data_IF_873139473860
#
_entry.id   IF_873139473860
#
_cell.length_a   1.000
_cell.length_b   1.000
_cell.length_c   1.000
_cell.angle_alpha   90.00
_cell.angle_beta   90.00
_cell.angle_gamma   90.00
#
_symmetry.space_group_name_H-M   'P 1'
#
loop_
_entity.id
_entity.type
_entity.pdbx_description
1 polymer ?
#
# COMPACT_ATOMS: atom_id res chain seq x y z
N UNK A 1 11.41 -10.90 -20.37
CA UNK A 1 10.72 -10.06 -19.26
C UNK A 1 11.71 -10.83 -18.39
N UNK A 2 12.78 -9.99 -17.54
CA UNK A 2 13.12 -11.03 -16.25
C UNK A 2 11.98 -10.78 -15.13
N UNK A 3 11.37 -11.58 -14.91
CA UNK A 3 9.89 -12.03 -13.85
C UNK A 3 10.89 -12.16 -12.65
N UNK A 4 10.51 -11.64 -11.23
CA UNK A 4 10.55 -12.49 -10.22
C UNK A 4 10.50 -13.75 -9.62
N UNK A 5 11.56 -14.67 -9.83
CA UNK A 5 11.01 -16.20 -9.93
C UNK A 5 10.06 -16.24 -8.59
N UNK A 6 8.61 -16.64 -8.84
CA UNK A 6 7.94 -16.63 -7.95
C UNK A 6 8.01 -17.41 -7.04
N UNK A 7 7.69 -17.72 -5.65
CA UNK A 7 7.41 -18.42 -4.89
C UNK A 7 5.84 -18.67 -4.52
N UNK A 8 5.65 -19.99 -4.38
CA UNK A 8 4.21 -20.37 -4.86
C UNK A 8 3.32 -19.78 -3.36
N UNK A 9 3.79 -20.42 -2.34
CA UNK A 9 3.90 -19.68 -0.56
C UNK A 9 3.55 -17.75 -0.68
N UNK A 10 4.50 -17.54 -1.66
CA UNK A 10 3.77 -15.63 -1.23
C UNK A 10 2.99 -15.54 -1.87
N UNK A 11 2.58 -16.45 -3.47
CA UNK A 11 0.99 -16.04 -3.88
C UNK A 11 -0.15 -16.25 -3.03
N UNK A 12 -0.22 -17.30 -2.22
CA UNK A 12 -0.85 -17.86 -1.66
C UNK A 12 -1.33 -17.05 -0.18
N UNK A 13 -0.67 -16.51 0.39
CA UNK A 13 -0.63 -15.39 0.87
C UNK A 13 -1.17 -13.92 0.92
N UNK A 14 -0.71 -13.24 -0.22
CA UNK A 14 -1.55 -12.34 -1.04
C UNK A 14 -2.79 -12.82 -1.60
N UNK A 15 -3.07 -13.81 -1.78
CA UNK A 15 -4.78 -14.62 -2.48
C UNK A 15 -5.42 -14.54 -1.07
N UNK A 16 -5.15 -14.78 -0.08
CA UNK A 16 -5.50 -14.80 1.18
C UNK A 16 -5.70 -13.61 2.02
N UNK A 17 -4.78 -13.05 2.07
CA UNK A 17 -4.49 -11.40 1.99
C UNK A 17 -5.94 -10.55 1.49
N UNK A 18 -6.05 -10.56 0.49
CA UNK A 18 -7.18 -10.07 -0.59
C UNK A 18 -8.69 -10.43 -0.39
N UNK A 19 -9.00 -11.86 -0.01
CA UNK A 19 -9.77 -12.59 0.99
C UNK A 19 -10.29 -12.10 1.88
N UNK A 20 -9.80 -11.76 2.84
CA UNK A 20 -9.46 -11.99 4.22
C UNK A 20 -10.17 -10.31 4.34
N UNK A 21 -9.68 -9.25 3.71
CA UNK A 21 -9.84 -7.93 3.35
C UNK A 21 -11.35 -7.69 2.71
N UNK A 22 -11.87 -8.13 1.58
CA UNK A 22 -13.08 -8.14 0.84
C UNK A 22 -14.52 -8.59 1.74
N UNK A 23 -13.59 -9.85 2.57
CA UNK A 23 -14.55 -10.68 3.46
C UNK A 23 -14.96 -10.12 5.15
N UNK A 24 -13.57 -9.71 5.42
CA UNK A 24 -13.81 -9.30 7.40
C UNK A 24 -14.19 -7.82 7.06
N UNK A 25 -13.33 -6.66 6.37
CA UNK A 25 -13.08 -5.12 6.59
C UNK A 25 -14.32 -4.79 5.95
N UNK A 26 -15.13 -3.79 6.85
CA UNK A 26 -16.34 -3.42 6.71
C UNK A 26 -16.24 -1.59 6.49
N UNK A 27 -15.85 -1.46 5.55
CA UNK A 27 -15.39 0.25 5.24
C UNK A 27 -17.02 0.79 5.11
N UNK A 28 -17.55 1.93 6.15
CA UNK A 28 -18.56 2.37 6.07
C UNK A 28 -18.37 3.78 4.53
N UNK A 29 -20.12 3.71 4.31
CA UNK A 29 -19.88 4.61 2.89
C UNK A 29 -19.57 6.00 3.51
N UNK A 30 -19.04 6.79 2.64
CA UNK A 30 -17.92 7.74 2.81
C UNK A 30 -16.58 8.06 3.58
N UNK A 31 -16.19 6.70 3.89
CA UNK A 31 -14.91 6.77 4.22
C UNK A 31 -14.05 5.65 3.32
N UNK A 32 -12.63 5.85 2.94
CA UNK A 32 -11.57 4.73 2.70
C UNK A 32 -10.41 4.03 3.67
N UNK A 33 -10.00 3.12 3.51
CA UNK A 33 -8.76 2.15 4.10
C UNK A 33 -7.86 2.74 2.87
N UNK A 34 -6.41 2.78 3.80
CA UNK A 34 -5.06 2.78 2.85
C UNK A 34 -4.71 1.75 1.97
N UNK A 35 -5.07 0.87 2.83
CA UNK A 35 -4.98 -0.89 2.06
C UNK A 35 -6.02 -1.30 1.03
N UNK A 36 -6.99 -0.72 1.31
CA UNK A 36 -8.02 -0.26 -0.02
C UNK A 36 -7.64 0.76 -1.45
N UNK A 37 -7.55 1.37 -0.82
CA UNK A 37 -6.54 2.05 -1.99
C UNK A 37 -5.24 1.98 -2.71
N UNK A 38 -4.25 1.52 -1.41
CA UNK A 38 -3.27 0.75 -2.26
C UNK A 38 -2.94 -0.45 -2.63
N UNK A 39 -4.09 -1.64 -2.72
CA UNK A 39 -4.22 -2.41 -3.24
C UNK A 39 -4.12 -2.55 -4.70
N UNK A 40 -4.92 -1.59 -5.33
CA UNK A 40 -4.83 -1.49 -6.82
C UNK A 40 -3.54 -1.67 -7.50
N UNK A 41 -2.86 -0.44 -7.01
CA UNK A 41 -1.40 -0.32 -7.05
C UNK A 41 -0.41 -1.58 -7.10
N UNK A 42 -0.40 -2.74 -5.80
CA UNK A 42 -0.21 -3.65 -5.45
C UNK A 42 -0.32 -4.66 -6.65
N UNK A 43 -1.41 -4.88 -6.79
CA UNK A 43 -2.28 -5.61 -8.18
C UNK A 43 -1.55 -5.19 -9.67
N UNK A 44 -1.10 -4.14 -9.83
CA UNK A 44 -0.88 -3.70 -11.08
C UNK A 44 0.84 -3.67 -10.96
N UNK A 45 2.08 -3.44 -9.78
CA UNK A 45 3.02 -4.28 -9.71
C UNK A 45 2.97 -6.02 -9.76
N UNK A 46 2.11 -6.27 -9.54
CA UNK A 46 2.41 -7.90 -9.11
C UNK A 46 1.71 -8.90 -11.04
N UNK A 47 0.98 -7.58 -11.72
CA UNK A 47 1.10 -8.09 -12.79
C UNK A 47 1.72 -7.67 -13.60
N UNK A 48 2.83 -7.05 -13.53
CA UNK A 48 4.12 -6.58 -14.14
C UNK A 48 5.73 -7.29 -13.39
N UNK A 49 5.23 -8.09 -12.52
CA UNK A 49 6.32 -9.27 -12.38
C UNK A 49 6.94 -8.68 -10.95
N UNK A 50 6.36 -7.73 -10.21
CA UNK A 50 6.97 -7.55 -9.10
C UNK A 50 6.27 -7.80 -7.99
N UNK A 51 6.26 -9.16 -7.27
CA UNK A 51 4.83 -9.46 -5.89
C UNK A 51 6.21 -9.06 -4.27
N UNK A 52 5.74 -8.04 -3.94
CA UNK A 52 6.15 -7.69 -2.54
C UNK A 52 6.50 -8.42 -1.43
N UNK A 53 7.07 -9.20 -0.89
CA UNK A 53 7.50 -10.03 0.46
C UNK A 53 6.41 -9.98 1.20
N UNK A 54 5.87 -11.34 2.08
CA UNK A 54 4.88 -11.22 2.54
C UNK A 54 4.87 -10.13 3.93
N UNK A 55 5.59 -10.00 4.74
CA UNK A 55 6.74 -8.93 6.14
C UNK A 55 6.14 -7.33 5.48
N UNK A 56 6.39 -7.09 3.95
CA UNK A 56 7.00 -6.24 3.61
C UNK A 56 6.23 -5.06 3.00
N UNK A 57 5.08 -5.01 3.02
CA UNK A 57 4.20 -4.23 2.48
C UNK A 57 3.83 -2.55 2.94
N UNK A 58 3.88 -1.72 1.57
CA UNK A 58 4.26 -0.37 2.69
C UNK A 58 2.87 0.32 3.00
N UNK A 59 1.88 -0.03 3.34
CA UNK A 59 0.89 0.19 3.73
C UNK A 59 0.91 0.85 5.16
N UNK A 60 1.54 0.67 6.39
CA UNK A 60 1.84 1.25 7.29
C UNK A 60 2.93 2.10 6.96
N UNK A 61 3.63 2.17 6.34
CA UNK A 61 4.32 2.88 5.95
C UNK A 61 3.53 3.90 5.34
N UNK A 62 2.85 4.21 4.32
CA UNK A 62 1.78 5.22 3.86
C UNK A 62 1.28 5.47 4.65
N UNK A 63 0.71 4.93 5.97
CA UNK A 63 -0.34 5.47 6.86
C UNK A 63 0.60 6.69 7.74
N UNK A 64 1.39 6.05 7.99
CA UNK A 64 2.35 7.13 8.84
C UNK A 64 2.34 8.14 8.31
N UNK A 65 3.47 8.15 6.83
CA UNK A 65 3.41 9.05 6.16
C UNK A 65 2.22 10.42 5.75
N UNK A 66 1.16 9.40 5.51
CA UNK A 66 -0.08 10.08 5.29
C UNK A 66 -0.88 11.36 6.65
N UNK A 67 -0.74 10.38 7.92
CA UNK A 67 -0.88 11.11 8.84
C UNK A 67 -0.17 12.17 9.07
N UNK A 68 1.19 11.98 9.16
CA UNK A 68 2.14 13.41 9.24
C UNK A 68 1.48 14.21 7.67
N UNK A 69 1.55 14.14 6.24
CA UNK A 69 1.55 15.01 5.35
C UNK A 69 -0.04 15.45 5.99
N UNK A 70 -1.32 14.81 6.30
CA UNK A 70 -2.52 15.52 7.28
C UNK A 70 -2.51 16.35 8.56
N UNK A 71 -1.43 15.75 9.05
CA UNK A 71 -1.02 17.40 10.42
C UNK A 71 -0.82 18.43 9.66
N UNK A 72 0.63 18.07 8.49
CA UNK A 72 1.44 19.15 8.56
C UNK A 72 0.88 20.54 7.18
N UNK A 73 0.43 19.45 6.54
CA UNK A 73 0.24 20.52 5.32
C UNK A 73 -1.38 20.61 4.75
N UNK A 74 -1.85 19.66 5.04
CA UNK A 74 -3.91 19.62 4.85
C UNK A 74 -4.21 20.43 6.41
N UNK A 75 -3.30 20.49 7.15
CA UNK A 75 -3.99 21.08 8.69
C UNK A 75 -5.25 20.39 9.28
N UNK A 76 -5.22 18.84 8.76
CA UNK A 76 -6.80 17.85 9.18
C UNK A 76 -6.35 17.13 10.28
N UNK A 77 -7.35 17.39 11.34
CA UNK A 77 -6.90 16.44 12.49
C UNK A 77 -7.82 15.21 12.02
N UNK A 78 -6.45 14.34 12.37
CA UNK A 78 -7.00 12.87 12.17
C UNK A 78 -7.03 11.72 13.37
N UNK A 79 -7.17 12.17 14.88
CA UNK A 79 -7.32 11.61 15.78
C UNK A 79 -8.29 10.96 16.23
N UNK A 80 -9.51 11.76 15.87
CA UNK A 80 -10.77 10.99 15.84
C UNK A 80 -11.49 10.35 14.55
N UNK A 81 -10.53 10.26 13.31
CA UNK A 81 -11.10 9.19 12.66
C UNK A 81 -11.07 7.84 13.04
N UNK A 82 -12.23 7.14 12.51
CA UNK A 82 -12.47 5.76 13.39
C UNK A 82 -12.04 4.89 12.61
N UNK A 83 -12.17 3.63 12.95
CA UNK A 83 -10.96 2.92 13.06
C UNK A 83 -11.96 1.54 12.75
N UNK A 84 -11.19 0.46 11.51
CA UNK A 84 -11.97 -1.00 11.45
C UNK A 84 -10.70 -2.25 11.63
N UNK A 85 -11.03 -3.27 12.06
CA UNK A 85 -10.07 -4.24 11.72
C UNK A 85 -9.71 -4.71 10.85
N UNK A 86 -8.17 -4.63 10.31
CA UNK A 86 -7.76 -5.35 9.12
C UNK A 86 -6.94 -6.59 9.55
N UNK A 87 -7.09 -7.87 8.82
CA UNK A 87 -6.93 -8.80 9.12
C UNK A 87 -5.68 -9.15 8.37
N UNK A 88 -4.60 -9.50 9.06
CA UNK A 88 -3.17 -10.72 8.24
C UNK A 88 -3.56 -11.80 8.15
N UNK A 89 -3.12 -12.70 7.06
CA UNK A 89 -3.02 -14.11 7.34
C UNK A 89 -1.82 -14.68 8.48
N UNK A 90 -0.93 -13.86 8.88
CA UNK A 90 0.33 -14.45 8.97
C UNK A 90 0.22 -13.92 10.68
N UNK A 91 1.27 -14.52 11.66
CA UNK A 91 1.42 -13.52 12.92
C UNK A 91 1.09 -12.53 13.46
N UNK A 92 0.81 -11.10 12.29
CA UNK A 92 0.45 -10.35 12.81
C UNK A 92 -1.12 -10.26 13.41
N UNK A 93 -1.91 -10.76 13.14
CA UNK A 93 -3.25 -11.42 13.46
C UNK A 93 -4.77 -9.96 12.97
N UNK A 94 -4.99 -9.86 13.86
CA UNK A 94 -5.58 -8.23 13.78
C UNK A 94 -5.07 -7.60 14.31
N UNK A 95 -5.21 -6.13 13.36
CA UNK A 95 -4.84 -4.56 13.90
C UNK A 95 -5.88 -3.87 13.00
N UNK A 96 -5.75 -2.78 14.05
CA UNK A 96 -6.48 -1.60 14.26
C UNK A 96 -6.23 -0.35 12.66
N UNK A 97 -6.84 -0.21 11.75
CA UNK A 97 -6.63 0.35 10.31
C UNK A 97 -7.58 1.52 10.46
N UNK A 98 -7.13 2.87 10.66
CA UNK A 98 -7.66 3.97 10.10
C UNK A 98 -8.40 4.22 8.76
N UNK A 99 -10.07 4.65 9.37
CA UNK A 99 -10.63 5.20 7.98
C UNK A 99 -11.06 6.22 7.80
N UNK A 100 -10.36 6.89 6.88
CA UNK A 100 -10.26 8.70 6.25
C UNK A 100 -11.55 8.98 5.53
N UNK A 101 -12.23 9.99 6.21
CA UNK A 101 -13.59 10.31 4.91
C UNK A 101 -13.23 10.51 3.68
N UNK A 102 -13.91 10.56 2.83
CA UNK A 102 -13.64 10.40 1.39
C UNK A 102 -13.41 11.69 0.82
N UNK A 103 -14.02 12.67 1.50
CA UNK A 103 -13.36 14.13 0.78
C UNK A 103 -11.90 14.40 0.95
N UNK A 104 -11.15 13.42 1.21
CA UNK A 104 -9.56 13.19 1.38
C UNK A 104 -9.07 12.40 0.28
N UNK A 105 -10.30 11.82 -0.51
CA UNK A 105 -9.46 10.54 -1.08
C UNK A 105 -8.51 10.78 -2.14
N UNK A 106 -9.30 12.20 -3.53
CA UNK A 106 -8.47 12.57 -3.98
C UNK A 106 -7.09 13.25 -3.55
N UNK A 107 -6.93 13.85 -2.55
CA UNK A 107 -5.73 14.83 -2.30
C UNK A 107 -4.70 13.10 -1.05
N UNK A 108 -5.01 11.86 -0.86
CA UNK A 108 -4.25 11.06 -0.89
C UNK A 108 -3.79 10.29 -2.22
N UNK A 109 -4.86 10.23 -3.35
CA UNK A 109 -4.05 9.63 -4.43
C UNK A 109 -2.69 10.68 -4.89
N UNK A 110 -3.56 12.23 -4.90
CA UNK A 110 -1.94 13.11 -5.32
C UNK A 110 -1.23 13.31 -4.96
N UNK A 111 -1.30 13.05 -3.22
CA UNK A 111 -0.02 12.79 -2.37
C UNK A 111 0.60 11.46 -2.79
N UNK A 112 -0.23 10.30 -3.18
CA UNK A 112 0.31 8.54 -2.47
C UNK A 112 1.43 9.05 -3.92
N UNK A 113 0.93 9.60 -5.07
CA UNK A 113 1.86 10.29 -6.69
C UNK A 113 2.95 10.64 -6.57
N UNK A 114 2.63 11.87 -6.16
CA UNK A 114 3.41 12.89 -6.40
C UNK A 114 4.46 13.13 -5.16
N UNK A 115 4.56 12.29 -4.39
CA UNK A 115 5.05 12.52 -2.75
C UNK A 115 5.57 11.03 -2.39
N UNK A 116 4.73 10.23 -2.26
CA UNK A 116 5.30 9.20 -1.52
C UNK A 116 6.04 8.21 -2.64
N UNK A 117 5.25 8.01 -3.57
CA UNK A 117 6.06 6.76 -4.41
C UNK A 117 6.94 6.98 -5.38
N UNK A 118 7.38 8.24 -5.66
CA UNK A 118 8.88 8.75 -6.23
C UNK A 118 9.94 8.44 -4.92
N UNK A 119 9.38 9.41 -4.33
CA UNK A 119 10.46 9.45 -2.94
C UNK A 119 10.35 8.30 -1.75
N UNK A 120 9.72 7.79 -1.19
CA UNK A 120 9.68 7.10 0.12
C UNK A 120 9.79 5.60 -0.61
N UNK A 121 8.80 5.18 -1.52
CA UNK A 121 8.52 3.60 -1.66
C UNK A 121 10.15 3.28 -1.97
N UNK A 122 10.63 3.98 -3.14
CA UNK A 122 11.95 3.23 -3.49
C UNK A 122 12.91 3.15 -1.84
N UNK A 123 12.73 4.20 -1.25
CA UNK A 123 13.46 3.68 -0.10
C UNK A 123 12.99 2.51 0.96
N UNK A 124 11.82 2.47 0.88
CA UNK A 124 11.10 1.31 1.76
C UNK A 124 11.71 0.10 1.23
N UNK A 125 11.34 -0.05 -0.43
CA UNK A 125 11.60 -1.09 -0.70
C UNK A 125 13.37 -1.66 -0.65
N UNK A 126 14.25 -0.85 -0.69
CA UNK A 126 15.73 -0.91 -0.90
C UNK A 126 16.30 -1.78 0.63
N UNK A 127 15.29 -1.47 1.55
CA UNK A 127 15.66 -2.40 2.84
C UNK A 127 15.28 -3.52 2.49
N UNK A 128 14.99 -3.62 1.62
CA UNK A 128 13.98 -5.04 1.83
C UNK A 128 14.45 -6.34 0.40
N UNK A 129 15.26 -5.77 -0.55
CA UNK A 129 15.14 -5.96 -1.72
C UNK A 129 17.03 -5.73 -2.14
N UNK A 130 17.23 -6.76 -3.11
CA UNK A 130 18.43 -6.59 -3.26
C UNK A 130 18.78 -5.21 -4.67
N UNK A 131 19.59 -5.20 -5.24
CA UNK A 131 19.93 -4.18 -6.03
C UNK A 131 19.37 -4.14 -7.86
N UNK A 132 19.72 -5.74 -7.69
CA UNK A 132 18.75 -5.98 -9.25
C UNK A 132 16.95 -5.44 -9.27
N UNK A 133 16.46 -6.40 -8.13
CA UNK A 133 15.06 -6.02 -7.65
C UNK A 133 15.01 -4.58 -7.24
N UNK A 134 15.29 -3.80 -6.99
CA UNK A 134 15.50 -2.65 -6.94
C UNK A 134 15.38 -1.85 -8.07
N UNK A 135 16.62 -1.79 -8.71
CA UNK A 135 16.35 -1.49 -10.32
C UNK A 135 14.73 -1.73 -11.31
N UNK A 136 14.55 -3.15 -10.56
CA UNK A 136 13.44 -3.86 -11.23
C UNK A 136 12.24 -3.18 -11.11
N UNK A 137 12.13 -3.16 -9.87
CA UNK A 137 10.66 -2.34 -9.55
C UNK A 137 10.63 -1.00 -9.73
N UNK A 138 11.87 -0.06 -9.93
CA UNK A 138 12.05 1.15 -9.61
C UNK A 138 11.25 1.57 -11.13
N UNK A 139 12.12 0.73 -12.49
CA UNK A 139 11.54 0.61 -13.86
C UNK A 139 10.50 0.43 -13.46
N UNK A 140 9.52 -0.82 -13.41
CA UNK A 140 8.22 -1.09 -13.36
C UNK A 140 7.09 0.39 -12.72
N UNK A 141 7.59 0.96 -11.63
CA UNK A 141 6.81 2.18 -10.86
C UNK A 141 7.31 3.56 -11.95
N UNK A 142 8.03 3.52 -12.41
CA UNK A 142 8.17 4.96 -13.39
C UNK A 142 7.51 4.07 -14.41
N UNK A 143 7.36 3.23 -15.09
CA UNK A 143 6.16 3.05 -16.30
C UNK A 143 4.76 3.04 -16.16
N UNK A 144 4.66 2.81 -14.51
CA UNK A 144 3.37 2.19 -14.35
C UNK A 144 2.60 3.86 -13.91
N UNK A 145 3.35 4.84 -13.39
CA UNK A 145 2.75 6.06 -12.88
C UNK A 145 3.23 7.40 -13.35
N UNK A 146 4.57 7.19 -14.58
CA UNK A 146 5.36 8.47 -14.93
C UNK A 146 5.38 8.80 -16.23
N UNK A 147 5.33 7.60 -17.13
CA UNK A 147 5.57 7.87 -18.45
C UNK A 147 4.42 7.20 -19.09
N UNK A 148 3.52 8.19 -19.69
CA UNK A 148 2.86 8.03 -20.90
C UNK A 148 3.81 7.99 -22.30
#
# INVERSE_FOLDING_TARGET
MKSQNFKPAQQLFWAERYWLFYTKTNIPAGYFSIYGELHDYILRLEANGYIFSIQKVPDISVGKCWCFYLKTILKENHQNFPADEHYYPDNRGIQPAKLYPNKLRGHFHDWLIQSYFPNKLPDYIKKFSTESEISFVTDIISRLFYYN
#
